data_IF_553907441940
#
_entry.id   IF_553907441940
#
_cell.length_a   1.000
_cell.length_b   1.000
_cell.length_c   1.000
_cell.angle_alpha   90.00
_cell.angle_beta   90.00
_cell.angle_gamma   90.00
#
_symmetry.space_group_name_H-M   'P 1'
#
loop_
_entity.id
_entity.type
_entity.pdbx_description
1 polymer ?
#
# COMPACT_ATOMS: atom_id res chain seq x y z
N UNK A 1 16.76 -30.67 -16.83
CA UNK A 1 15.43 -30.84 -17.27
C UNK A 1 14.24 -30.79 -15.91
N UNK A 2 14.53 -31.46 -15.36
CA UNK A 2 13.34 -31.85 -13.80
C UNK A 2 13.16 -30.58 -13.13
N UNK A 3 14.06 -29.63 -12.74
CA UNK A 3 13.72 -28.64 -11.94
C UNK A 3 13.19 -27.44 -13.00
N UNK A 4 13.37 -27.70 -14.16
CA UNK A 4 12.53 -26.24 -15.24
C UNK A 4 10.89 -27.11 -14.69
N UNK A 5 10.50 -28.10 -14.99
CA UNK A 5 9.12 -28.88 -14.81
C UNK A 5 8.92 -28.34 -13.22
N UNK A 6 9.21 -28.81 -12.12
CA UNK A 6 8.83 -28.47 -10.99
C UNK A 6 9.05 -26.48 -10.93
N UNK A 7 9.44 -25.81 -11.42
CA UNK A 7 9.02 -24.53 -11.58
C UNK A 7 8.00 -24.21 -12.32
N UNK A 8 7.50 -24.98 -13.43
CA UNK A 8 6.72 -24.91 -14.14
C UNK A 8 5.37 -25.17 -13.54
N UNK A 9 5.31 -26.10 -12.98
CA UNK A 9 4.11 -26.54 -11.72
C UNK A 9 3.85 -25.08 -10.57
N UNK A 10 4.95 -25.27 -10.05
CA UNK A 10 5.38 -24.64 -8.99
C UNK A 10 4.37 -22.70 -8.98
N UNK A 11 5.01 -22.37 -10.70
CA UNK A 11 4.46 -20.79 -10.98
C UNK A 11 2.92 -21.36 -11.45
N UNK A 12 2.53 -22.63 -11.68
CA UNK A 12 1.36 -22.63 -12.28
C UNK A 12 0.61 -22.40 -11.10
N UNK A 13 0.69 -23.48 -10.08
CA UNK A 13 -0.19 -23.47 -8.59
C UNK A 13 -0.14 -21.79 -7.65
N UNK A 14 1.13 -21.72 -8.13
CA UNK A 14 1.17 -19.89 -7.81
C UNK A 14 0.27 -19.11 -8.28
N UNK A 15 0.03 -19.32 -9.66
CA UNK A 15 -1.32 -18.56 -10.32
C UNK A 15 -2.58 -18.92 -10.10
N UNK A 16 -2.66 -19.88 -9.87
CA UNK A 16 -4.11 -20.30 -9.29
C UNK A 16 -4.33 -19.97 -7.80
N UNK A 17 -3.12 -20.11 -7.04
CA UNK A 17 -3.83 -19.61 -5.52
C UNK A 17 -4.11 -18.01 -5.80
N UNK A 18 -3.17 -17.21 -6.16
CA UNK A 18 -3.24 -15.61 -6.65
C UNK A 18 -4.71 -15.17 -7.17
N UNK A 19 -5.45 -15.99 -7.89
CA UNK A 19 -6.51 -15.78 -8.51
C UNK A 19 -7.72 -15.84 -7.29
N UNK A 20 -7.16 -17.43 -7.03
CA UNK A 20 -7.76 -17.49 -5.81
C UNK A 20 -8.47 -16.70 -4.34
N UNK A 21 -7.11 -16.20 -4.19
CA UNK A 21 -7.36 -15.39 -3.17
C UNK A 21 -7.24 -13.87 -3.37
N UNK A 22 -7.20 -13.32 -4.77
CA UNK A 22 -7.06 -11.99 -5.03
C UNK A 22 -7.70 -10.81 -4.07
N UNK A 23 -9.14 -10.93 -3.52
CA UNK A 23 -9.77 -10.35 -2.98
C UNK A 23 -9.09 -10.21 -1.43
N UNK A 24 -8.81 -11.46 -0.83
CA UNK A 24 -8.12 -11.60 0.77
C UNK A 24 -6.87 -10.45 0.92
N UNK A 25 -5.95 -10.76 -0.45
CA UNK A 25 -4.86 -10.39 -0.96
C UNK A 25 -4.89 -8.79 -0.93
N UNK A 26 -5.90 -8.45 -1.52
CA UNK A 26 -6.39 -6.68 -1.67
C UNK A 26 -6.38 -5.85 -0.20
N UNK A 27 -7.34 -6.98 0.09
CA UNK A 27 -8.04 -6.32 1.84
C UNK A 27 -6.50 -6.25 2.49
N UNK A 28 -5.76 -7.19 2.60
CA UNK A 28 -4.53 -7.41 3.49
C UNK A 28 -3.83 -6.35 2.74
N UNK A 29 -3.10 -6.01 1.55
CA UNK A 29 -2.25 -4.88 1.10
C UNK A 29 -2.84 -3.92 1.37
N UNK A 30 -4.06 -3.22 1.69
CA UNK A 30 -4.25 -1.97 1.83
C UNK A 30 -4.05 -1.96 3.32
N UNK A 31 -4.43 -2.70 4.31
CA UNK A 31 -4.39 -2.32 5.46
C UNK A 31 -2.77 -2.44 5.86
N UNK A 32 -2.03 -3.08 5.06
CA UNK A 32 -0.53 -2.81 5.11
C UNK A 32 -0.39 -1.73 4.60
N UNK A 33 -0.65 -1.13 3.80
CA UNK A 33 -0.66 0.25 3.26
C UNK A 33 -0.95 1.33 4.72
N UNK A 34 -1.80 1.18 4.98
CA UNK A 34 -2.31 2.03 5.71
C UNK A 34 -1.45 2.13 6.99
N UNK A 35 -0.59 0.93 7.63
CA UNK A 35 0.08 0.97 8.64
C UNK A 35 1.17 1.30 8.62
N UNK A 36 1.88 0.99 7.29
CA UNK A 36 2.81 1.56 6.65
C UNK A 36 2.85 3.38 6.34
N UNK A 37 1.79 3.92 6.53
CA UNK A 37 1.83 5.22 6.46
C UNK A 37 1.85 6.07 7.61
N UNK A 38 1.27 5.39 8.51
CA UNK A 38 0.94 5.60 9.72
C UNK A 38 2.30 5.24 10.97
N UNK A 39 3.11 4.30 10.32
CA UNK A 39 4.46 4.05 10.55
C UNK A 39 5.60 5.30 10.49
N UNK A 40 5.04 5.76 9.01
CA UNK A 40 5.77 6.72 9.00
C UNK A 40 6.17 8.01 8.99
N UNK A 41 4.56 8.21 9.70
CA UNK A 41 4.29 9.80 9.74
C UNK A 41 4.92 9.72 11.75
N UNK A 42 4.67 8.91 12.64
CA UNK A 42 5.14 8.59 13.69
C UNK A 42 6.58 8.18 13.65
N UNK A 43 7.19 7.90 12.43
CA UNK A 43 8.80 7.89 12.98
C UNK A 43 8.93 9.92 12.43
N UNK A 44 8.41 10.10 11.91
CA UNK A 44 9.36 11.96 11.70
C UNK A 44 8.84 12.57 12.66
N UNK A 45 7.35 12.30 13.66
CA UNK A 45 7.21 12.96 14.63
C UNK A 45 7.74 12.57 16.11
N UNK A 46 9.01 11.03 16.08
CA UNK A 46 9.71 10.68 16.73
C UNK A 46 10.79 11.82 16.32
N UNK A 47 11.06 11.97 15.06
CA UNK A 47 12.67 13.05 15.08
C UNK A 47 12.24 14.39 15.63
N UNK A 48 11.39 14.81 14.91
CA UNK A 48 10.77 16.22 15.82
C UNK A 48 11.23 16.02 17.10
N UNK A 49 10.00 15.71 18.06
CA UNK A 49 10.15 15.20 19.51
C UNK A 49 11.87 15.27 19.82
N UNK A 50 12.46 14.37 19.56
CA UNK A 50 14.11 14.22 19.82
C UNK A 50 14.93 15.40 19.31
N UNK A 51 14.77 16.26 18.54
CA UNK A 51 14.98 17.55 17.91
C UNK A 51 14.63 18.23 18.97
N UNK A 52 14.04 18.29 19.98
CA UNK A 52 13.06 19.32 20.97
C UNK A 52 12.07 20.12 20.18
N UNK A 53 11.48 20.18 19.29
CA UNK A 53 10.44 21.14 18.82
C UNK A 53 8.67 20.59 19.20
N UNK A 54 8.37 20.92 19.52
CA UNK A 54 7.20 20.77 20.32
C UNK A 54 5.82 20.83 19.27
N UNK A 55 6.28 20.99 17.55
CA UNK A 55 5.52 20.98 16.82
C UNK A 55 6.65 20.46 15.84
N UNK A 56 5.64 20.52 14.41
CA UNK A 56 5.96 20.33 13.33
C UNK A 56 6.08 21.78 12.83
N UNK A 57 7.34 21.70 11.42
CA UNK A 57 7.19 23.14 11.19
C UNK A 57 6.04 23.22 10.54
N UNK A 58 5.18 25.02 10.96
CA UNK A 58 3.93 25.15 10.53
C UNK A 58 3.55 24.61 8.23
N UNK A 59 4.72 24.55 8.12
CA UNK A 59 4.25 24.58 6.49
C UNK A 59 4.67 23.05 5.84
N UNK A 60 4.79 22.02 6.47
CA UNK A 60 4.98 20.64 6.66
C UNK A 60 3.74 19.94 6.44
N UNK A 61 3.38 19.57 5.67
CA UNK A 61 2.61 18.63 4.98
C UNK A 61 2.81 16.97 5.04
N UNK A 62 2.58 15.98 5.69
CA UNK A 62 3.24 15.01 5.39
C UNK A 62 2.76 14.24 4.27
N UNK A 63 3.00 13.64 2.90
CA UNK A 63 2.67 13.21 1.93
C UNK A 63 2.61 11.81 2.48
N UNK A 64 1.83 11.61 1.78
CA UNK A 64 0.84 10.03 1.89
C UNK A 64 1.47 9.07 0.91
N UNK A 65 2.72 9.18 0.92
CA UNK A 65 3.01 8.09 -0.41
C UNK A 65 2.84 6.60 -0.08
N UNK A 66 2.76 6.06 0.66
CA UNK A 66 2.10 4.73 0.67
C UNK A 66 0.58 4.37 0.52
N UNK A 67 -0.25 5.52 0.24
CA UNK A 67 -1.76 5.51 -0.22
C UNK A 67 -1.29 6.10 -1.40
N UNK A 68 -1.49 5.59 -2.34
CA UNK A 68 -1.24 6.23 -3.68
C UNK A 68 -2.66 5.66 -3.97
N UNK A 69 -3.90 6.43 -4.34
CA UNK A 69 -4.78 5.78 -5.39
C UNK A 69 -4.31 5.51 -6.85
N UNK A 70 -4.57 4.48 -7.35
CA UNK A 70 -4.53 4.20 -9.01
C UNK A 70 -5.66 5.12 -9.73
N UNK A 71 -4.58 6.10 -10.64
CA UNK A 71 -5.55 7.06 -11.09
C UNK A 71 -6.92 6.88 -11.76
N UNK A 72 -7.48 5.04 -12.10
CA UNK A 72 -8.02 4.59 -12.29
C UNK A 72 -9.38 4.25 -11.58
N UNK A 73 -9.06 4.60 -10.29
CA UNK A 73 -10.00 4.39 -9.28
C UNK A 73 -10.45 5.64 -8.85
N UNK A 74 -9.55 6.86 -8.94
CA UNK A 74 -10.61 8.20 -8.93
C UNK A 74 -10.80 8.37 -9.59
N UNK A 75 -11.09 8.08 -11.40
CA UNK A 75 -11.89 8.01 -12.70
C UNK A 75 -13.12 7.54 -11.98
N UNK A 76 -13.12 6.49 -11.67
CA UNK A 76 -14.14 5.75 -11.75
C UNK A 76 -14.95 6.41 -10.30
N UNK A 77 -14.53 7.33 -9.62
CA UNK A 77 -15.41 7.71 -8.08
C UNK A 77 -15.92 8.86 -8.84
N UNK A 78 -15.34 9.76 -9.41
CA UNK A 78 -15.61 11.29 -10.30
C UNK A 78 -16.87 10.65 -10.85
N UNK A 79 -16.63 9.54 -11.98
CA UNK A 79 -17.77 9.35 -12.91
C UNK A 79 -19.08 8.97 -12.02
N UNK A 80 -19.31 8.43 -10.38
CA UNK A 80 -19.89 7.80 -10.01
C UNK A 80 -20.79 9.05 -8.83
N UNK A 81 -20.21 10.39 -9.23
CA UNK A 81 -20.88 11.42 -8.06
C UNK A 81 -21.50 12.82 -9.20
N UNK A 82 -21.11 12.58 -10.43
CA UNK A 82 -21.52 13.32 -11.67
C UNK A 82 -22.69 12.55 -11.92
N UNK A 83 -23.92 11.43 -11.26
CA UNK A 83 -24.59 11.63 -11.57
C UNK A 83 -25.96 11.35 -10.41
#
# INVERSE_FOLDING_TARGET
>A
MLEIWRRKMNRHKYKKLLKRTKFLRRRVLDGRRKNNQKRFEKDLQRIWMRAGLKKSQEEWNTLRIFNKQSKVSERLKKLRFEK
#
